data_IF_259017176424
#
_entry.id   IF_259017176424
#
_cell.length_a   1.000
_cell.length_b   1.000
_cell.length_c   1.000
_cell.angle_alpha   90.00
_cell.angle_beta   90.00
_cell.angle_gamma   90.00
#
_symmetry.space_group_name_H-M   'P 1'
#
loop_
_entity.id
_entity.type
_entity.pdbx_description
1 polymer ?
#
# COMPACT_ATOMS: atom_id res chain seq x y z
N UNK A 1 -5.64 -10.58 -18.58
CA UNK A 1 -5.09 -10.82 -17.54
C UNK A 1 -3.91 -11.87 -17.84
N UNK A 2 -2.94 -10.91 -17.91
CA UNK A 2 -1.25 -11.37 -18.05
C UNK A 2 -1.04 -12.56 -16.70
N UNK A 3 -0.51 -13.40 -16.20
CA UNK A 3 -0.22 -14.12 -15.76
C UNK A 3 1.14 -13.85 -14.74
N UNK A 4 0.74 -13.67 -13.22
CA UNK A 4 2.24 -13.31 -12.35
C UNK A 4 3.20 -14.33 -12.84
N UNK A 5 4.14 -13.81 -13.46
CA UNK A 5 5.37 -14.72 -14.47
C UNK A 5 6.31 -15.32 -13.11
N UNK A 6 6.46 -17.12 -13.11
CA UNK A 6 7.12 -17.76 -12.64
C UNK A 6 8.09 -17.53 -12.50
N UNK A 7 9.39 -16.51 -11.84
CA UNK A 7 10.61 -16.77 -11.85
C UNK A 7 10.92 -18.01 -11.43
N UNK A 8 11.65 -19.23 -12.58
CA UNK A 8 11.65 -20.26 -11.64
C UNK A 8 13.40 -20.56 -10.61
N UNK A 9 12.44 -21.21 -10.01
CA UNK A 9 13.85 -21.91 -8.83
C UNK A 9 15.09 -21.65 -8.55
N UNK A 10 15.37 -21.10 -7.80
CA UNK A 10 16.52 -21.67 -6.72
C UNK A 10 16.12 -21.84 -5.43
N UNK A 11 16.18 -23.14 -4.98
CA UNK A 11 16.04 -23.31 -3.51
C UNK A 11 16.87 -22.38 -2.26
N UNK A 12 16.62 -21.94 -1.47
CA UNK A 12 17.51 -21.12 -0.80
C UNK A 12 17.71 -22.04 0.34
N UNK A 13 19.29 -22.15 0.74
CA UNK A 13 19.25 -23.08 1.82
C UNK A 13 18.73 -22.34 2.93
N UNK A 14 18.31 -22.74 4.35
CA UNK A 14 18.57 -22.35 5.75
C UNK A 14 19.39 -22.15 6.34
N UNK A 15 19.82 -20.84 6.59
CA UNK A 15 20.62 -20.03 7.27
C UNK A 15 20.38 -18.72 7.71
N UNK A 16 19.83 -18.01 8.51
CA UNK A 16 19.95 -16.62 8.87
C UNK A 16 21.04 -15.73 8.81
N UNK A 17 20.98 -14.95 8.45
CA UNK A 17 22.35 -13.91 8.49
C UNK A 17 22.22 -12.84 9.79
N UNK A 18 23.00 -12.63 10.47
CA UNK A 18 23.18 -11.86 11.57
C UNK A 18 23.20 -10.59 11.21
N UNK A 19 22.34 -9.67 12.10
CA UNK A 19 22.16 -8.13 11.56
C UNK A 19 23.42 -7.07 11.84
N UNK A 20 24.19 -6.79 10.67
CA UNK A 20 25.55 -5.71 10.54
C UNK A 20 25.68 -4.71 9.06
N UNK A 21 25.66 -4.00 9.56
CA UNK A 21 25.70 -2.38 8.70
C UNK A 21 24.68 -2.16 7.96
N UNK A 22 23.93 -1.27 8.11
CA UNK A 22 23.65 0.31 7.77
C UNK A 22 23.63 0.16 5.76
N UNK A 23 22.00 0.13 5.78
CA UNK A 23 21.18 0.71 4.73
C UNK A 23 20.19 1.79 5.34
N UNK A 24 20.33 2.83 6.45
CA UNK A 24 19.44 3.17 6.43
C UNK A 24 18.35 4.20 5.84
N UNK A 25 17.20 3.05 5.53
CA UNK A 25 16.65 3.98 4.65
C UNK A 25 15.54 5.24 5.06
N UNK A 26 15.33 5.72 3.96
CA UNK A 26 15.31 7.32 4.32
C UNK A 26 14.06 7.13 5.17
N UNK A 27 13.74 7.65 6.66
CA UNK A 27 12.91 7.92 7.81
C UNK A 27 11.85 8.38 7.21
N UNK A 28 10.53 7.73 7.61
CA UNK A 28 9.41 8.16 6.76
C UNK A 28 9.17 9.35 8.13
N UNK A 29 10.00 10.37 8.17
CA UNK A 29 9.63 11.39 9.51
C UNK A 29 9.44 12.76 8.65
N UNK A 30 7.97 12.38 8.05
CA UNK A 30 7.19 13.74 7.77
C UNK A 30 5.86 13.50 7.68
N UNK A 31 5.16 12.94 8.41
CA UNK A 31 4.03 12.61 8.38
C UNK A 31 2.95 13.53 9.20
N UNK A 32 2.77 15.05 9.50
CA UNK A 32 2.11 15.18 10.42
C UNK A 32 0.58 14.67 10.14
N UNK A 33 0.03 14.81 10.58
CA UNK A 33 -1.76 14.41 10.12
C UNK A 33 -2.49 15.10 9.42
N UNK A 34 -2.15 16.38 9.08
CA UNK A 34 -2.55 16.90 7.92
C UNK A 34 -2.55 16.25 6.71
N UNK A 35 -3.66 15.73 6.85
CA UNK A 35 -4.87 15.03 5.62
C UNK A 35 -4.06 15.22 4.14
N UNK A 36 -3.25 13.45 4.31
CA UNK A 36 -2.81 13.38 3.21
C UNK A 36 -3.80 12.59 1.90
N UNK A 37 -4.26 13.04 0.92
CA UNK A 37 -4.96 12.90 -0.01
C UNK A 37 -5.07 11.50 -0.87
N UNK A 38 -5.50 10.74 -0.36
CA UNK A 38 -5.59 9.29 -1.14
C UNK A 38 -4.38 9.09 -2.66
N UNK A 39 -4.87 9.69 -3.55
CA UNK A 39 -3.51 10.02 -4.23
C UNK A 39 -2.18 10.32 -4.14
N UNK A 40 -2.25 10.89 -2.90
CA UNK A 40 -0.65 11.18 -2.56
C UNK A 40 -0.31 10.19 -1.78
N UNK A 41 -0.60 9.20 -1.32
CA UNK A 41 -0.38 8.07 -0.27
C UNK A 41 -0.26 7.07 -1.54
N UNK A 42 -0.97 7.34 -2.81
CA UNK A 42 -0.71 5.80 -3.21
C UNK A 42 0.33 6.15 -4.42
N UNK A 43 0.59 7.58 -4.57
CA UNK A 43 1.87 7.84 -5.30
C UNK A 43 3.34 7.79 -4.50
N UNK A 44 3.19 8.04 -3.02
CA UNK A 44 4.31 7.87 -2.02
C UNK A 44 4.77 6.35 -2.23
N UNK A 45 4.05 5.65 -2.62
CA UNK A 45 3.72 3.94 -1.87
C UNK A 45 4.56 3.45 -3.36
N UNK A 46 4.31 4.00 -4.76
CA UNK A 46 5.30 3.56 -5.63
C UNK A 46 6.46 4.49 -6.35
N UNK A 47 6.61 5.65 -5.47
CA UNK A 47 8.38 6.05 -5.61
C UNK A 47 8.95 5.64 -4.46
N UNK A 48 8.72 5.18 -3.39
CA UNK A 48 9.54 4.70 -2.68
C UNK A 48 9.60 3.03 -2.42
N UNK A 49 9.22 1.95 -3.47
CA UNK A 49 9.06 0.45 -3.52
C UNK A 49 10.39 0.05 -2.36
N UNK A 50 9.62 -0.79 -1.57
CA UNK A 50 10.69 -1.71 -0.82
C UNK A 50 10.93 -3.35 -1.72
N UNK A 51 12.33 -3.02 -1.94
CA UNK A 51 12.97 -4.39 -2.36
C UNK A 51 13.58 -3.95 -3.98
N UNK A 52 14.00 -5.29 -4.55
CA UNK A 52 14.99 -5.01 -5.93
C UNK A 52 13.56 -5.26 -7.31
N UNK A 53 12.83 -6.13 -7.02
CA UNK A 53 12.02 -6.67 -7.81
C UNK A 53 10.32 -5.27 -8.00
N UNK A 54 10.46 -4.34 -8.99
CA UNK A 54 9.30 -3.44 -9.25
C UNK A 54 9.87 -2.45 -10.19
N UNK A 55 10.94 -2.31 -10.75
CA UNK A 55 10.64 -0.54 -11.32
C UNK A 55 9.99 -0.43 -12.75
N UNK A 56 9.20 0.58 -12.68
CA UNK A 56 8.26 0.74 -13.51
C UNK A 56 9.12 1.68 -14.35
N UNK A 57 9.06 1.48 -15.44
CA UNK A 57 9.56 2.41 -16.66
C UNK A 57 10.22 3.42 -16.53
N UNK A 58 10.96 3.92 -16.44
CA UNK A 58 12.04 5.30 -16.46
C UNK A 58 11.46 6.46 -16.47
N UNK A 59 10.24 6.59 -17.44
CA UNK A 59 9.28 7.54 -17.52
C UNK A 59 8.46 7.97 -16.71
N UNK A 60 7.83 6.83 -16.19
CA UNK A 60 6.95 6.80 -15.41
C UNK A 60 7.68 6.94 -14.03
N UNK A 61 8.35 6.17 -13.60
CA UNK A 61 9.84 7.09 -12.24
C UNK A 61 9.61 8.80 -12.21
N UNK A 62 9.95 9.16 -13.21
CA UNK A 62 10.41 10.65 -13.35
C UNK A 62 9.06 11.44 -13.13
N UNK A 63 7.85 11.13 -13.67
CA UNK A 63 6.68 11.61 -13.57
C UNK A 63 6.02 11.47 -11.82
N UNK A 64 5.91 10.59 -11.05
CA UNK A 64 5.67 10.06 -9.98
C UNK A 64 6.85 10.88 -8.76
N UNK A 65 7.89 10.60 -9.30
CA UNK A 65 9.15 11.82 -8.27
C UNK A 65 8.54 13.08 -8.65
N UNK A 66 8.45 13.80 -9.89
CA UNK A 66 8.73 15.31 -9.90
C UNK A 66 6.67 15.58 -9.15
N UNK A 67 5.98 14.37 -9.60
CA UNK A 67 4.32 14.88 -8.92
C UNK A 67 4.77 14.61 -7.28
N UNK A 68 5.38 13.97 -6.72
CA UNK A 68 5.89 13.57 -5.05
C UNK A 68 6.22 14.78 -4.44
N UNK A 69 7.10 15.36 -5.38
CA UNK A 69 8.04 16.83 -5.07
C UNK A 69 7.02 17.85 -5.03
N UNK A 70 6.47 17.96 -6.12
CA UNK A 70 5.35 19.25 -6.23
C UNK A 70 4.44 19.57 -4.73
N UNK A 71 3.60 18.22 -4.50
CA UNK A 71 2.71 17.71 -3.37
C UNK A 71 3.58 18.58 -1.79
N UNK A 72 4.82 17.46 -1.95
CA UNK A 72 5.69 18.06 -0.57
C UNK A 72 5.94 19.54 -0.70
N UNK A 73 6.02 20.11 -1.83
CA UNK A 73 6.72 21.50 -1.55
C UNK A 73 5.24 22.44 -1.10
N UNK A 74 4.04 22.05 -1.62
CA UNK A 74 2.72 22.50 -1.28
C UNK A 74 2.24 22.47 -0.17
N UNK A 75 2.63 21.32 0.51
CA UNK A 75 2.40 20.95 1.71
C UNK A 75 3.31 22.00 3.15
N UNK A 76 4.29 21.74 2.14
CA UNK A 76 5.52 22.97 3.08
C UNK A 76 5.06 24.53 3.01
N UNK A 77 4.44 24.62 2.07
CA UNK A 77 4.06 26.20 2.12
C UNK A 77 2.77 26.44 2.56
N UNK A 78 1.70 25.34 3.04
CA UNK A 78 0.66 25.32 3.65
C UNK A 78 0.98 25.63 5.09
N UNK A 79 1.97 24.71 5.44
CA UNK A 79 2.22 25.27 7.03
C UNK A 79 3.03 26.58 7.16
N UNK A 80 2.76 27.09 6.74
CA UNK A 80 3.51 28.87 6.57
C UNK A 80 2.29 29.97 6.11
N UNK A 81 2.01 29.98 4.73
CA UNK A 81 1.03 31.00 4.85
C UNK A 81 0.14 30.49 3.49
N UNK A 82 -1.22 31.46 3.58
CA UNK A 82 -1.98 31.14 2.40
C UNK A 82 -1.86 30.40 0.68
N UNK A 83 -2.18 29.61 0.33
CA UNK A 83 -2.14 28.97 -1.02
C UNK A 83 -1.60 29.85 -2.26
N UNK A 84 -0.49 30.07 -2.62
CA UNK A 84 -0.32 30.86 -3.72
C UNK A 84 -0.67 30.06 -5.29
N UNK A 85 -1.65 30.66 -5.54
CA UNK A 85 -2.27 29.86 -7.13
C UNK A 85 -1.44 29.94 -8.17
N UNK A 86 0.06 30.19 -8.21
CA UNK A 86 0.97 30.43 -9.19
C UNK A 86 1.88 29.59 -9.99
N UNK A 87 2.26 28.38 -9.25
CA UNK A 87 3.28 27.44 -9.74
C UNK A 87 2.82 26.56 -10.71
N UNK A 88 1.67 26.16 -11.43
CA UNK A 88 1.62 25.16 -12.30
C UNK A 88 2.05 26.09 -13.68
N UNK A 89 2.73 26.87 -13.70
CA UNK A 89 3.15 27.62 -15.17
C UNK A 89 4.08 26.92 -15.64
N UNK A 90 3.78 26.16 -16.43
CA UNK A 90 4.28 25.48 -18.04
C UNK A 90 5.62 23.87 -17.56
N UNK A 91 4.60 22.88 -17.67
CA UNK A 91 5.54 21.62 -17.13
C UNK A 91 5.72 20.93 -18.61
N UNK A 92 5.77 22.20 -19.79
CA UNK A 92 6.11 21.92 -21.36
C UNK A 92 4.78 21.58 -22.07
N UNK A 93 4.74 21.33 -23.07
CA UNK A 93 3.79 20.27 -23.84
C UNK A 93 4.32 19.29 -24.50
N UNK A 94 3.08 18.52 -24.09
CA UNK A 94 3.20 16.98 -24.40
C UNK A 94 2.17 16.27 -23.05
N UNK A 95 2.07 15.17 -23.33
CA UNK A 95 0.76 14.05 -22.58
C UNK A 95 1.95 13.69 -21.47
N UNK A 96 2.74 13.67 -21.04
CA UNK A 96 3.85 13.71 -19.50
C UNK A 96 3.48 15.12 -18.99
N UNK A 97 2.91 16.12 -19.40
CA UNK A 97 3.29 17.48 -18.34
C UNK A 97 1.28 17.48 -18.49
N UNK A 98 0.55 17.02 -19.22
CA UNK A 98 -1.02 16.66 -18.99
C UNK A 98 -1.29 15.60 -18.24
N UNK A 99 -0.57 14.56 -17.98
CA UNK A 99 -0.31 13.74 -16.96
C UNK A 99 0.25 13.94 -15.42
N UNK A 100 0.55 14.96 -15.14
CA UNK A 100 1.19 15.58 -13.94
C UNK A 100 0.48 16.76 -13.70
N UNK A 101 -0.02 17.34 -14.39
CA UNK A 101 -1.42 18.74 -13.85
C UNK A 101 -2.31 17.54 -13.61
N UNK A 102 -3.08 16.86 -13.97
CA UNK A 102 -4.25 15.95 -13.92
C UNK A 102 -3.88 15.24 -12.37
N UNK A 103 -2.77 14.35 -12.22
CA UNK A 103 -2.50 13.99 -11.36
C UNK A 103 -2.42 14.90 -10.04
N UNK A 104 -1.41 15.83 -10.30
CA UNK A 104 -1.92 17.47 -9.23
C UNK A 104 -3.26 17.99 -8.77
N UNK A 105 -3.88 18.05 -9.90
CA UNK A 105 -4.95 18.72 -9.78
C UNK A 105 -6.23 17.18 -9.39
N UNK A 106 -5.97 16.18 -9.30
CA UNK A 106 -6.68 15.12 -8.56
C UNK A 106 -6.16 14.90 -7.44
N UNK A 107 -5.00 15.11 -6.98
CA UNK A 107 -4.40 15.25 -5.90
C UNK A 107 -4.95 16.42 -4.55
N UNK A 108 -5.32 17.18 -5.25
CA UNK A 108 -5.68 18.62 -4.49
C UNK A 108 -7.57 18.52 -4.45
N UNK A 109 -7.92 17.39 -5.40
CA UNK A 109 -9.42 17.31 -5.22
C UNK A 109 -10.13 17.16 -3.74
N UNK A 110 -11.02 18.05 -3.58
CA UNK A 110 -11.82 18.41 -2.35
C UNK A 110 -12.25 16.85 -2.00
N UNK A 111 -12.70 15.81 -2.61
CA UNK A 111 -12.75 14.46 -2.42
C UNK A 111 -12.44 13.35 -3.72
N UNK A 112 -12.71 11.98 -3.56
CA UNK A 112 -11.89 10.93 -3.76
C UNK A 112 -13.00 11.19 -5.01
N UNK A 113 -14.32 11.46 -4.81
CA UNK A 113 -15.20 11.32 -6.79
C UNK A 113 -14.54 12.48 -6.91
N UNK A 114 -14.67 13.70 -6.93
CA UNK A 114 -14.30 14.92 -7.33
C UNK A 114 -12.08 14.36 -8.52
N UNK A 115 -11.72 13.53 -7.70
CA UNK A 115 -10.25 13.15 -8.41
C UNK A 115 -10.87 12.02 -9.21
N UNK A 116 -11.89 11.57 -9.15
CA UNK A 116 -11.88 9.99 -10.30
C UNK A 116 -12.97 11.13 -11.23
N UNK A 117 -13.65 12.17 -10.88
CA UNK A 117 -14.17 12.54 -12.13
C UNK A 117 -13.13 13.27 -12.99
N UNK A 118 -12.37 13.98 -12.61
CA UNK A 118 -10.93 14.38 -13.21
C UNK A 118 -9.96 13.46 -13.93
N UNK A 119 -9.78 12.34 -13.36
CA UNK A 119 -9.38 11.25 -13.81
C UNK A 119 -10.11 10.88 -15.12
N UNK A 120 -11.22 10.27 -14.95
CA UNK A 120 -12.07 9.67 -16.48
C UNK A 120 -12.57 11.01 -17.22
N UNK A 121 -12.48 12.52 -17.20
CA UNK A 121 -12.34 13.29 -18.17
C UNK A 121 -10.95 13.30 -19.17
N UNK A 122 -9.70 13.05 -18.45
CA UNK A 122 -8.14 13.28 -18.84
C UNK A 122 -8.22 12.04 -19.49
N UNK A 123 -8.96 10.60 -19.00
CA UNK A 123 -8.82 9.47 -19.27
C UNK A 123 -9.27 9.50 -21.29
N UNK A 124 -10.75 9.61 -20.74
CA UNK A 124 -11.75 9.91 -21.94
C UNK A 124 -10.99 10.76 -23.50
N UNK A 125 -10.80 11.74 -22.94
CA UNK A 125 -9.59 12.50 -23.95
C UNK A 125 -8.69 12.54 -24.89
N UNK A 126 -7.73 11.20 -24.01
CA UNK A 126 -6.72 10.38 -24.09
C UNK A 126 -6.74 8.82 -24.18
N UNK A 127 -8.21 8.54 -25.06
CA UNK A 127 -8.25 6.85 -25.34
C UNK A 127 -7.14 6.54 -26.38
N UNK A 128 -6.67 5.74 -26.32
CA UNK A 128 -5.79 5.09 -26.83
C UNK A 128 -5.95 3.68 -27.61
N UNK A 129 -5.72 3.46 -28.89
CA UNK A 129 -5.69 1.73 -29.17
C UNK A 129 -4.80 1.08 -28.31
N UNK A 130 -5.04 -0.42 -28.04
CA UNK A 130 -4.53 -1.01 -26.85
C UNK A 130 -2.74 -1.32 -26.83
N UNK A 131 -2.54 -1.16 -28.24
CA UNK A 131 -1.14 -1.83 -28.96
C UNK A 131 -0.35 -0.43 -28.26
N UNK A 132 -0.76 1.07 -27.98
CA UNK A 132 0.36 1.79 -27.81
C UNK A 132 0.42 2.21 -26.14
N UNK A 133 -0.52 1.24 -25.25
CA UNK A 133 -0.34 2.03 -23.55
C UNK A 133 0.56 1.15 -23.01
N UNK A 134 1.44 0.09 -23.22
CA UNK A 134 2.08 -0.20 -21.97
C UNK A 134 3.60 0.76 -22.21
N UNK A 135 3.38 1.51 -22.19
CA UNK A 135 4.92 2.83 -22.19
C UNK A 135 4.06 4.11 -21.64
N UNK A 136 2.81 4.29 -21.78
CA UNK A 136 2.09 5.84 -22.09
C UNK A 136 1.79 6.10 -20.44
N UNK A 137 2.39 7.37 -19.80
CA UNK A 137 1.91 7.81 -18.84
C UNK A 137 0.66 8.39 -18.55
N UNK A 138 -0.41 7.69 -19.99
CA UNK A 138 -1.51 8.02 -19.40
C UNK A 138 -2.14 6.89 -18.82
N UNK A 139 -1.25 5.20 -18.83
CA UNK A 139 -1.97 4.36 -18.22
C UNK A 139 -1.74 4.39 -16.68
N UNK A 140 -0.59 5.51 -15.99
CA UNK A 140 -0.73 5.75 -14.53
C UNK A 140 -2.16 6.56 -14.13
N UNK A 141 -3.16 7.15 -14.82
CA UNK A 141 -4.26 8.09 -14.97
C UNK A 141 -5.73 6.73 -14.76
N UNK A 142 -5.52 6.27 -15.76
CA UNK A 142 -6.27 4.87 -16.23
C UNK A 142 -6.22 3.79 -15.21
N UNK A 143 -4.98 3.34 -14.80
CA UNK A 143 -4.72 2.41 -13.28
C UNK A 143 -5.61 2.79 -12.28
N UNK A 144 -4.76 4.35 -11.71
CA UNK A 144 -5.35 4.83 -10.59
C UNK A 144 -7.54 5.26 -10.70
N UNK A 145 -7.68 5.43 -11.43
CA UNK A 145 -9.28 5.35 -12.03
C UNK A 145 -9.41 3.82 -11.66
N UNK A 146 -9.21 2.86 -12.72
CA UNK A 146 -9.47 1.76 -12.45
C UNK A 146 -9.10 0.84 -10.88
N UNK A 147 -8.22 1.24 -10.33
CA UNK A 147 -7.94 0.93 -8.58
C UNK A 147 -9.48 1.57 -7.90
N UNK A 148 -9.56 2.64 -7.84
CA UNK A 148 -10.46 3.45 -7.27
C UNK A 148 -11.64 3.10 -7.42
N UNK A 149 -12.04 2.32 -8.53
CA UNK A 149 -13.71 1.98 -9.08
C UNK A 149 -13.28 0.22 -8.93
N UNK A 150 -12.52 -0.14 -8.87
CA UNK A 150 -12.44 -1.33 -8.33
C UNK A 150 -12.62 -1.98 -7.07
N UNK A 151 -11.69 -1.41 -6.29
CA UNK A 151 -11.71 -1.30 -4.84
C UNK A 151 -13.17 -0.88 -4.00
N UNK A 152 -14.02 -0.28 -5.07
CA UNK A 152 -15.75 0.15 -4.74
C UNK A 152 -15.38 1.55 -3.82
N UNK A 153 -14.59 2.18 -4.01
CA UNK A 153 -14.50 3.48 -3.57
C UNK A 153 -15.24 4.54 -4.45
N UNK A 154 -15.66 4.46 -5.42
CA UNK A 154 -16.69 5.17 -6.29
C UNK A 154 -17.88 4.04 -7.29
N UNK A 155 -18.95 4.53 -6.86
CA UNK A 155 -20.02 3.53 -7.57
C UNK A 155 -20.09 4.20 -9.02
N UNK A 156 -19.86 5.08 -9.55
CA UNK A 156 -20.07 5.07 -11.00
C UNK A 156 -18.72 5.93 -11.31
N UNK A 157 -18.50 5.20 -12.46
CA UNK A 157 -17.36 5.59 -13.85
C UNK A 157 -18.03 6.23 -15.37
N UNK A 158 -17.52 6.83 -15.85
CA UNK A 158 -17.89 7.13 -17.45
C UNK A 158 -17.38 5.62 -18.01
N UNK A 159 -15.82 5.51 -17.68
CA UNK A 159 -15.53 4.42 -18.66
C UNK A 159 -15.85 3.13 -17.95
N UNK A 160 -15.90 2.34 -19.03
CA UNK A 160 -16.89 0.68 -19.27
C UNK A 160 -15.51 0.26 -18.24
N UNK A 161 -15.83 -1.28 -17.26
CA UNK A 161 -15.43 -1.79 -16.63
C UNK A 161 -14.19 -2.72 -17.75
N UNK A 162 -14.50 -3.06 -18.69
CA UNK A 162 -13.66 -3.67 -19.22
C UNK A 162 -12.17 -2.82 -19.98
N UNK A 163 -12.93 -1.76 -19.91
CA UNK A 163 -11.34 -0.67 -20.75
C UNK A 163 -10.92 -0.59 -19.03
N UNK A 164 -11.55 -0.15 -18.00
CA UNK A 164 -10.44 -0.02 -16.38
C UNK A 164 -9.88 -1.46 -16.51
N UNK A 165 -10.77 -2.58 -17.04
CA UNK A 165 -9.34 -3.65 -16.64
C UNK A 165 -8.28 -3.85 -17.61
N UNK A 166 -8.53 -3.20 -18.99
CA UNK A 166 -7.24 -3.29 -19.73
C UNK A 166 -6.33 -1.78 -19.00
N UNK A 167 -6.70 -0.85 -18.91
CA UNK A 167 -5.41 -0.26 -17.65
C UNK A 167 -5.18 -0.95 -16.79
N UNK A 168 -5.25 -1.82 -16.20
CA UNK A 168 -4.73 -2.65 -14.83
C UNK A 168 -4.08 -3.62 -15.76
N UNK A 169 -4.40 -4.67 -16.66
CA UNK A 169 -3.93 -5.40 -17.46
C UNK A 169 -2.10 -4.42 -18.29
N UNK A 170 -2.81 -3.43 -18.83
CA UNK A 170 -1.17 -2.30 -19.16
C UNK A 170 -0.43 -1.61 -17.94
N UNK A 171 -0.93 -2.02 -16.74
CA UNK A 171 -0.36 -1.77 -15.71
C UNK A 171 0.45 -2.66 -14.67
N UNK A 172 -0.05 -3.93 -14.88
CA UNK A 172 0.66 -5.12 -14.37
C UNK A 172 1.50 -5.04 -15.36
N UNK A 173 1.63 -5.03 -16.98
CA UNK A 173 2.60 -5.13 -17.95
C UNK A 173 3.86 -4.29 -17.60
N UNK A 174 3.63 -3.47 -16.66
CA UNK A 174 4.77 -2.39 -16.55
C UNK A 174 5.44 -2.58 -14.89
N UNK A 175 4.57 -3.49 -13.99
CA UNK A 175 4.93 -3.85 -12.73
C UNK A 175 3.99 -2.77 -11.78
N UNK A 176 3.05 -1.99 -11.69
CA UNK A 176 2.88 -1.50 -11.26
C UNK A 176 2.05 -2.09 -10.03
N UNK A 177 2.59 -1.78 -9.08
CA UNK A 177 1.89 -2.98 -7.36
C UNK A 177 0.35 -2.50 -7.65
N UNK A 178 0.08 -1.48 -7.23
CA UNK A 178 -1.29 -1.13 -7.02
C UNK A 178 -1.84 -2.01 -7.89
N UNK A 179 -2.10 -2.02 -9.58
CA UNK A 179 -2.66 -2.99 -9.88
C UNK A 179 -2.83 -4.26 -9.64
N UNK A 180 -1.70 -4.87 -9.53
CA UNK A 180 -1.48 -6.22 -9.32
C UNK A 180 -2.36 -6.36 -7.52
N UNK A 181 -2.58 -5.30 -6.70
CA UNK A 181 -3.44 -5.45 -5.88
C UNK A 181 -4.58 -4.96 -6.16
N UNK A 182 -5.64 -4.71 -6.79
CA UNK A 182 -6.65 -4.44 -7.62
C UNK A 182 -7.76 -5.42 -7.87
N UNK A 183 -6.54 -6.30 -8.82
CA UNK A 183 -6.56 -7.54 -9.44
C UNK A 183 -7.03 -8.59 -8.02
N UNK A 184 -6.09 -8.59 -7.29
CA UNK A 184 -5.97 -9.33 -6.10
C UNK A 184 -7.73 -9.31 -5.31
N UNK A 185 -7.84 -7.96 -4.93
CA UNK A 185 -9.21 -7.74 -4.73
C UNK A 185 -10.22 -8.34 -5.49
N UNK A 186 -10.10 -8.07 -6.57
CA UNK A 186 -11.42 -8.20 -7.53
C UNK A 186 -11.31 -10.18 -7.52
N UNK A 187 -10.36 -10.55 -7.51
CA UNK A 187 -10.10 -12.26 -7.77
C UNK A 187 -10.36 -12.51 -6.24
N UNK A 188 -10.27 -11.91 -4.90
CA UNK A 188 -10.80 -12.55 -4.17
C UNK A 188 -11.93 -12.50 -3.38
N UNK A 189 -13.49 -11.05 -4.55
CA UNK A 189 -14.48 -10.94 -4.10
C UNK A 189 -15.72 -11.67 -5.05
N UNK A 190 -14.57 -11.85 -6.34
CA UNK A 190 -15.07 -12.27 -7.62
C UNK A 190 -15.94 -10.91 -8.21
N UNK A 191 -15.71 -9.91 -7.83
CA UNK A 191 -16.35 -8.62 -8.70
C UNK A 191 -15.31 -8.05 -9.60
N UNK A 192 -15.97 -6.87 -10.49
CA UNK A 192 -15.38 -6.57 -11.48
C UNK A 192 -15.46 -7.51 -13.11
N UNK A 193 -16.01 -8.12 -13.28
CA UNK A 193 -16.66 -9.87 -14.18
C UNK A 193 -14.91 -10.36 -13.67
N UNK A 194 -14.55 -10.64 -12.64
CA UNK A 194 -13.54 -11.73 -12.78
C UNK A 194 -14.47 -13.28 -11.77
N UNK A 195 -13.83 -14.19 -12.06
CA UNK A 195 -14.46 -15.10 -11.09
C UNK A 195 -13.73 -15.04 -9.87
N UNK A 196 -13.99 -15.51 -8.26
CA UNK A 196 -13.44 -15.91 -7.21
C UNK A 196 -12.46 -16.70 -7.39
N UNK A 197 -11.31 -16.12 -7.23
CA UNK A 197 -10.01 -17.29 -7.12
C UNK A 197 -8.72 -16.97 -6.21
N UNK A 198 -8.92 -17.40 -4.73
CA UNK A 198 -8.30 -16.79 -3.58
C UNK A 198 -6.97 -17.31 -4.04
N UNK A 199 -6.51 -18.17 -4.79
CA UNK A 199 -5.22 -18.21 -4.94
C UNK A 199 -4.93 -17.68 -5.98
N UNK A 200 -5.08 -17.55 -6.65
CA UNK A 200 -4.95 -16.52 -7.65
C UNK A 200 -4.70 -15.18 -7.20
N UNK A 201 -5.24 -14.63 -6.24
CA UNK A 201 -5.38 -13.41 -5.57
C UNK A 201 -4.38 -13.52 -4.37
N UNK A 202 -4.20 -14.55 -3.80
CA UNK A 202 -2.68 -14.71 -2.79
C UNK A 202 -1.35 -14.46 -3.67
N UNK A 203 -1.50 -15.28 -4.92
CA UNK A 203 -0.11 -14.93 -5.53
C UNK A 203 -0.31 -13.41 -5.99
N UNK A 204 -1.13 -12.24 -6.54
CA UNK A 204 -0.87 -11.55 -6.96
C UNK A 204 -0.49 -10.60 -5.62
N UNK A 205 -0.78 -10.93 -4.78
CA UNK A 205 -1.28 -10.03 -3.70
C UNK A 205 0.62 -10.04 -2.63
N UNK A 206 1.25 -11.36 -2.91
CA UNK A 206 2.49 -11.55 -2.87
C UNK A 206 3.17 -10.63 -4.17
N UNK A 207 3.01 -10.99 -5.29
CA UNK A 207 3.33 -10.32 -6.33
C UNK A 207 3.60 -8.86 -5.88
N UNK A 208 2.85 -7.65 -5.59
CA UNK A 208 2.19 -6.58 -5.12
C UNK A 208 3.24 -6.10 -3.76
N UNK A 209 3.01 -6.79 -2.81
CA UNK A 209 4.06 -7.18 -1.54
C UNK A 209 5.55 -7.15 -1.96
N UNK A 210 6.19 -7.90 -2.76
CA UNK A 210 7.43 -8.49 -3.30
C UNK A 210 7.50 -7.27 -4.05
N UNK A 211 7.03 -5.98 -4.81
CA UNK A 211 7.11 -5.00 -5.47
C UNK A 211 6.86 -3.70 -4.43
N UNK A 212 7.21 -3.87 -2.82
CA UNK A 212 7.08 -3.43 -2.07
C UNK A 212 5.97 -2.49 -1.70
N UNK A 213 4.78 -3.26 -2.44
CA UNK A 213 3.73 -2.13 -2.23
C UNK A 213 2.73 -2.60 -0.62
N UNK A 214 3.52 -1.43 0.19
CA UNK A 214 2.49 -1.52 1.53
C UNK A 214 1.39 -1.78 1.74
N UNK A 215 -0.01 -1.88 0.83
CA UNK A 215 -1.30 -1.94 1.16
C UNK A 215 -1.56 -3.23 1.41
N UNK A 216 -0.60 -4.21 0.34
CA UNK A 216 -0.63 -5.46 -0.52
C UNK A 216 0.06 -6.00 1.11
N UNK A 217 0.89 -5.57 1.59
CA UNK A 217 1.75 -6.47 2.45
C UNK A 217 0.95 -6.28 4.51
N UNK A 218 0.21 -5.14 3.82
CA UNK A 218 -0.61 -5.15 5.35
C UNK A 218 -1.92 -6.07 4.98
N UNK A 219 -2.77 -6.24 3.42
CA UNK A 219 -3.68 -7.06 3.79
C UNK A 219 -3.48 -8.61 3.82
N UNK A 220 -1.37 -9.41 2.97
CA UNK A 220 -1.19 -10.12 3.51
C UNK A 220 -1.30 -10.46 4.69
N UNK A 221 -0.72 -9.41 6.01
CA UNK A 221 -0.92 -9.54 7.32
C UNK A 221 -2.31 -10.41 7.93
N UNK A 222 -3.42 -8.95 7.33
CA UNK A 222 -4.68 -9.48 7.57
C UNK A 222 -5.65 -10.80 7.56
N UNK A 223 -4.80 -11.21 6.27
CA UNK A 223 -5.38 -12.31 5.64
C UNK A 223 -5.06 -13.62 6.52
N UNK A 224 -3.38 -13.71 7.13
CA UNK A 224 -3.23 -14.79 7.69
C UNK A 224 -3.53 -14.76 9.14
N UNK A 225 -3.89 -13.65 10.08
CA UNK A 225 -4.58 -13.06 10.86
C UNK A 225 -5.51 -13.70 11.12
N UNK A 226 -6.77 -13.69 9.93
CA UNK A 226 -8.41 -14.00 9.44
C UNK A 226 -7.88 -15.65 9.60
N UNK A 227 -6.92 -16.37 9.48
CA UNK A 227 -7.16 -17.63 9.10
C UNK A 227 -7.49 -17.82 7.49
N UNK A 228 -7.39 -17.37 6.79
CA UNK A 228 -8.22 -17.29 5.28
C UNK A 228 -7.07 -18.24 4.69
N UNK A 229 -7.21 -19.06 3.62
CA UNK A 229 -6.16 -19.97 3.42
C UNK A 229 -5.72 -19.97 1.81
N UNK A 230 -4.01 -19.76 1.56
CA UNK A 230 -4.00 -20.10 0.32
C UNK A 230 -2.31 -20.13 0.03
N UNK A 231 -1.73 -20.17 1.39
CA UNK A 231 -0.56 -20.84 1.86
C UNK A 231 -0.12 -22.11 1.80
N UNK A 232 0.27 -22.79 0.68
CA UNK A 232 0.40 -24.28 0.67
C UNK A 232 1.42 -25.04 1.25
N UNK A 233 1.21 -24.91 2.81
CA UNK A 233 1.72 -25.96 3.38
C UNK A 233 0.88 -26.75 4.14
N UNK A 234 0.12 -26.58 3.96
CA UNK A 234 -1.45 -27.82 4.75
C UNK A 234 -2.57 -28.13 3.46
N UNK A 235 -3.08 -29.29 3.87
CA UNK A 235 -4.21 -29.74 2.95
C UNK A 235 -5.27 -28.64 3.04
N UNK A 236 -5.99 -28.53 1.71
CA UNK A 236 -7.15 -27.72 1.91
C UNK A 236 -7.98 -27.91 2.94
N UNK A 237 -7.97 -29.20 3.30
CA UNK A 237 -8.94 -29.40 4.69
C UNK A 237 -8.64 -29.32 6.13
N UNK A 238 -7.17 -28.78 6.35
CA UNK A 238 -6.83 -28.15 7.63
C UNK A 238 -6.71 -27.03 7.58
N UNK A 239 -6.50 -26.17 6.54
CA UNK A 239 -6.16 -24.34 6.44
C UNK A 239 -7.20 -23.79 6.54
N UNK A 240 -8.77 -24.02 7.05
CA UNK A 240 -9.69 -23.26 6.97
C UNK A 240 -10.01 -22.28 8.05
N UNK A 241 -8.41 -22.76 9.09
CA UNK A 241 -9.26 -21.93 10.20
C UNK A 241 -7.42 -21.35 11.29
N UNK A 242 -7.06 -22.20 10.44
CA UNK A 242 -5.38 -21.92 11.15
C UNK A 242 -4.54 -20.73 10.88
N UNK A 243 -5.31 -19.50 11.95
CA UNK A 243 -4.46 -18.51 11.48
C UNK A 243 -2.72 -18.69 12.14
N UNK A 244 -2.00 -17.98 10.94
CA UNK A 244 -0.81 -18.02 11.04
C UNK A 244 -0.36 -16.78 11.48
N UNK A 245 -0.24 -16.63 13.19
CA UNK A 245 0.12 -15.17 13.09
C UNK A 245 1.87 -15.05 12.97
N UNK A 246 2.38 -16.15 12.73
CA UNK A 246 4.09 -16.05 12.49
C UNK A 246 4.30 -15.03 11.15
N UNK A 247 3.26 -15.44 10.04
CA UNK A 247 3.24 -14.90 9.01
C UNK A 247 2.81 -13.59 8.67
N UNK A 248 1.76 -13.39 9.49
CA UNK A 248 0.83 -12.14 9.45
C UNK A 248 1.87 -11.40 10.31
N UNK A 249 2.62 -11.40 11.67
CA UNK A 249 3.28 -10.67 12.04
C UNK A 249 4.60 -9.88 11.32
N UNK A 250 5.25 -11.03 10.45
CA UNK A 250 5.88 -10.77 9.58
C UNK A 250 6.12 -9.37 8.41
N UNK A 251 4.88 -9.79 7.90
CA UNK A 251 3.96 -8.15 6.82
C UNK A 251 4.04 -7.69 7.45
N UNK A 252 3.32 -7.74 8.48
CA UNK A 252 2.91 -6.51 9.17
C UNK A 252 3.87 -5.72 9.46
N UNK A 253 4.97 -6.42 10.01
CA UNK A 253 6.54 -5.89 10.30
C UNK A 253 6.77 -4.97 9.28
N UNK A 254 7.21 -5.47 7.99
CA UNK A 254 7.52 -5.39 6.72
C UNK A 254 6.83 -4.04 6.82
N UNK A 255 5.27 -3.90 6.76
CA UNK A 255 4.78 -2.83 6.68
C UNK A 255 4.98 -1.40 7.72
N UNK A 256 5.40 -1.96 8.76
CA UNK A 256 5.44 -1.09 10.21
C UNK A 256 6.53 -0.46 9.56
N UNK A 257 7.72 -1.07 9.46
CA UNK A 257 9.07 -0.78 9.56
C UNK A 257 9.40 0.29 8.24
N UNK A 258 8.59 -0.05 6.87
CA UNK A 258 8.28 1.21 6.20
C UNK A 258 7.34 2.32 6.49
N UNK A 259 7.15 2.04 7.78
CA UNK A 259 6.35 3.72 8.18
C UNK A 259 4.49 3.59 7.86
N UNK A 260 3.87 2.25 7.22
CA UNK A 260 3.03 2.04 6.93
C UNK A 260 1.82 2.39 8.17
N UNK A 261 1.04 3.53 8.81
CA UNK A 261 0.35 3.21 10.19
C UNK A 261 -0.83 2.22 10.55
N UNK A 262 -1.66 1.82 9.52
CA UNK A 262 -2.63 0.38 9.63
C UNK A 262 -1.92 -0.60 9.94
N UNK A 263 -0.40 -1.07 9.23
CA UNK A 263 0.56 -2.23 10.05
C UNK A 263 0.84 -2.13 11.38
N UNK A 264 1.99 -0.79 11.41
CA UNK A 264 1.36 -0.23 13.01
C UNK A 264 0.94 -0.93 13.86
N UNK A 265 -0.33 0.05 13.82
CA UNK A 265 -1.60 -0.47 14.52
C UNK A 265 -2.11 -2.10 14.62
N UNK A 266 -1.84 -2.68 13.70
CA UNK A 266 -2.58 -3.61 14.06
C UNK A 266 -1.30 -5.02 14.57
N UNK A 267 0.32 -4.38 13.81
CA UNK A 267 1.20 -4.90 15.07
C UNK A 267 1.36 -4.67 16.34
N UNK A 268 1.68 -3.58 16.68
CA UNK A 268 0.99 -3.05 17.90
C UNK A 268 0.04 -3.62 18.75
N UNK A 269 -0.94 -4.00 18.37
CA UNK A 269 -2.36 -4.67 19.13
C UNK A 269 -1.92 -6.32 19.14
N UNK A 270 -1.28 -6.91 17.90
CA UNK A 270 -0.98 -8.11 18.16
C UNK A 270 0.33 -8.59 19.49
N UNK A 271 1.44 -7.56 19.09
CA UNK A 271 1.97 -7.60 20.46
C UNK A 271 1.96 -7.18 21.64
N UNK A 272 0.43 -6.50 22.13
CA UNK A 272 -0.37 -6.46 23.03
C UNK A 272 -1.12 -7.66 23.27
N UNK A 273 -1.44 -8.42 22.82
CA UNK A 273 -2.36 -9.46 22.81
C UNK A 273 -1.12 -10.84 23.25
N UNK A 274 -0.33 -11.35 22.80
CA UNK A 274 0.97 -11.80 22.85
C UNK A 274 1.13 -11.53 24.68
N UNK A 275 1.73 -10.19 24.85
CA UNK A 275 2.13 -9.60 26.47
C UNK A 275 0.74 -9.98 27.11
N UNK A 276 -0.65 -10.15 26.55
CA UNK A 276 -1.61 -10.26 27.84
C UNK A 276 -1.79 -11.79 27.81
N UNK A 277 -1.47 -13.22 27.30
CA UNK A 277 -1.52 -14.12 27.37
C UNK A 277 -0.08 -14.97 27.92
N UNK A 278 0.77 -14.37 27.63
CA UNK A 278 2.22 -14.57 28.42
C UNK A 278 2.20 -13.54 29.59
N UNK A 279 1.26 -13.00 30.25
CA UNK A 279 1.00 -12.90 31.90
C UNK A 279 0.15 -13.94 32.23
N UNK A 280 -0.54 -14.80 31.44
CA UNK A 280 -1.45 -15.52 32.31
C UNK A 280 -0.68 -16.80 32.25
N UNK A 281 0.17 -17.21 31.70
CA UNK A 281 0.89 -18.20 31.70
C UNK A 281 1.83 -18.21 32.99
N UNK A 282 2.08 -17.35 33.71
CA UNK A 282 3.12 -17.47 34.38
C UNK A 282 4.74 -16.84 34.75
N UNK A 283 5.28 -16.46 35.87
CA UNK A 283 6.22 -15.68 36.41
C UNK A 283 7.90 -15.86 35.21
N UNK A 284 7.90 -16.98 34.71
CA UNK A 284 8.82 -17.35 33.55
C UNK A 284 9.27 -16.39 32.49
N UNK A 285 8.09 -16.63 31.98
CA UNK A 285 7.86 -15.17 30.69
C UNK A 285 8.09 -13.91 30.75
N UNK A 286 8.38 -13.16 32.19
CA UNK A 286 8.46 -11.90 32.52
C UNK A 286 9.56 -11.43 31.47
N UNK A 287 10.53 -11.24 31.53
CA UNK A 287 11.53 -10.63 30.32
C UNK A 287 11.07 -10.83 29.15
N UNK A 288 10.56 -11.71 27.98
CA UNK A 288 9.89 -11.86 27.08
C UNK A 288 8.64 -10.88 27.38
N UNK A 289 8.21 -11.15 28.03
CA UNK A 289 6.37 -10.06 28.11
C UNK A 289 7.05 -9.01 28.00
N UNK A 290 7.88 -8.29 28.33
CA UNK A 290 8.54 -6.95 29.19
C UNK A 290 9.28 -6.46 27.40
N UNK A 291 9.50 -7.62 26.88
CA UNK A 291 10.23 -6.69 25.65
C UNK A 291 9.44 -7.16 24.63
N UNK A 292 8.15 -7.52 24.57
CA UNK A 292 6.99 -7.70 23.84
C UNK A 292 5.94 -6.37 23.96
N UNK A 293 5.55 -6.19 25.10
CA UNK A 293 5.03 -4.82 25.53
C UNK A 293 6.20 -3.47 25.39
N UNK A 294 7.43 -3.56 25.42
CA UNK A 294 8.41 -2.53 24.58
C UNK A 294 8.13 -1.75 23.08
N UNK A 295 8.19 -3.41 22.29
CA UNK A 295 8.08 -3.70 21.08
C UNK A 295 6.32 -2.75 20.43
N UNK A 296 5.38 -3.15 21.15
CA UNK A 296 4.14 -2.81 21.12
C UNK A 296 4.00 -1.11 21.34
N UNK A 297 4.55 -1.01 22.31
CA UNK A 297 4.63 0.41 22.64
C UNK A 297 5.09 1.63 21.50
N UNK A 298 6.30 1.18 21.19
CA UNK A 298 7.43 1.73 19.83
C UNK A 298 6.11 1.75 18.74
N UNK A 299 5.84 1.03 18.36
CA UNK A 299 4.98 0.68 16.91
C UNK A 299 3.58 1.90 17.06
N UNK A 300 2.91 1.40 18.49
CA UNK A 300 2.09 2.36 18.88
C UNK A 300 2.07 3.48 18.59
N UNK A 301 3.45 4.21 19.46
CA UNK A 301 3.63 5.64 19.68
C UNK A 301 4.18 5.97 17.98
N UNK A 302 4.68 5.30 17.35
CA UNK A 302 4.94 5.59 15.98
C UNK A 302 3.49 5.98 15.22
N UNK A 303 2.30 5.39 15.49
CA UNK A 303 1.40 5.25 14.74
C UNK A 303 0.34 6.37 15.44
N UNK A 304 0.48 6.82 16.36
CA UNK A 304 -0.12 8.12 16.85
C UNK A 304 0.77 9.00 16.64
N UNK A 305 1.47 9.24 16.36
CA UNK A 305 2.62 10.45 15.87
C UNK A 305 2.30 10.52 14.63
N UNK A 306 1.36 9.78 13.60
CA UNK A 306 0.81 9.55 12.70
C UNK A 306 -0.61 10.53 12.71
N UNK A 307 -0.94 10.47 13.98
CA UNK A 307 -2.56 11.00 14.32
C UNK A 307 -3.94 10.02 14.21
N UNK A 308 -3.55 8.58 14.30
CA UNK A 308 -4.15 7.41 14.25
C UNK A 308 -4.97 7.40 16.13
N UNK A 309 -6.32 8.00 16.11
CA UNK A 309 -6.26 8.35 17.03
C UNK A 309 -6.95 6.97 18.04
N UNK A 310 -6.78 5.87 17.76
CA UNK A 310 -6.83 4.46 17.90
C UNK A 310 -5.71 4.04 18.56
N UNK A 311 -4.63 4.64 18.18
CA UNK A 311 -2.79 4.16 18.50
C UNK A 311 -2.81 5.00 19.70
N UNK A 312 -3.70 6.62 19.93
CA UNK A 312 -3.04 7.51 20.78
C UNK A 312 -4.19 6.82 21.89
N UNK A 313 -5.23 6.29 21.96
CA UNK A 313 -5.92 5.87 22.72
C UNK A 313 -5.34 4.18 23.56
N UNK A 314 -4.93 3.70 22.46
CA UNK A 314 -3.89 2.45 23.37
C UNK A 314 -2.55 2.56 23.76
N UNK A 315 -2.34 3.31 23.62
CA UNK A 315 -1.13 4.22 24.49
C UNK A 315 -1.42 4.51 25.79
N UNK A 316 -2.62 5.35 25.72
CA UNK A 316 -2.92 6.28 27.01
C UNK A 316 -3.03 5.20 27.56
N UNK A 317 -4.19 3.99 27.52
CA UNK A 317 -4.33 2.91 28.19
C UNK A 317 -3.23 1.84 28.77
N UNK A 318 -2.20 1.57 27.99
CA UNK A 318 -0.95 1.18 28.40
C UNK A 318 -0.05 1.58 29.26
N UNK A 319 0.16 3.30 29.64
CA UNK A 319 0.65 4.38 30.51
C UNK A 319 0.05 4.33 31.87
N UNK A 320 -1.68 4.52 31.69
CA UNK A 320 -2.31 4.15 32.41
C UNK A 320 -2.55 2.61 33.86
N UNK A 321 -2.23 1.52 32.88
CA UNK A 321 -1.73 0.46 33.44
C UNK A 321 -0.35 0.11 33.87
N UNK A 322 0.67 0.65 33.77
CA UNK A 322 2.01 0.45 34.22
C UNK A 322 2.12 1.47 35.10
N UNK A 323 1.09 2.70 35.41
CA UNK A 323 1.54 3.49 36.84
C UNK A 323 0.61 3.16 38.26
N UNK A 324 -0.20 1.91 37.94
CA UNK A 324 -0.53 1.18 39.07
C UNK A 324 0.04 0.02 39.27
#
# INVERSE_FOLDING_TARGET
MVKCGSGSGSAAPSTAPSPSHEGRLPSWTGCSAASTSFVEDRVRCLVHPVGEASRLPTPLQRILAIVLRILQQERAQLKGQRPCRRHSRSLGTGVDAEVIECIVDAAQAPSLVAAADIFSAFVAAHLMDGSTLLSSPVVLVGAALAEAVTLGQIESCVIPMPELLSFLDAAISVGHPGAMHSVAVCLREGTAGLQRDVISSETWLRCAASSGYLPAMHELGESYERGAPASSKLPAEAAEDAADWGEAMQWYRQAAEAGYPPSQLNLGKLLLAATEHGQSEGSAAAPQVAHLLTEAKRWLHACAATGVEEAVRLVKRIEEKGAR
#
